data_IF_287114548252
#
_entry.id   IF_287114548252
#
_cell.length_a   1.000
_cell.length_b   1.000
_cell.length_c   1.000
_cell.angle_alpha   90.00
_cell.angle_beta   90.00
_cell.angle_gamma   90.00
#
_symmetry.space_group_name_H-M   'P 1'
#
loop_
_entity.id
_entity.type
_entity.pdbx_description
1 polymer ?
#
# COMPACT_ATOMS: atom_id res chain seq x y z
N UNK A 1 -16.45 6.43 -1.31
CA UNK A 1 -16.92 7.22 -0.06
C UNK A 1 -16.69 8.67 -1.23
N UNK A 2 -17.87 10.11 -0.99
CA UNK A 2 -17.42 10.85 -1.44
C UNK A 2 -16.20 11.63 -1.14
N UNK A 3 -16.35 12.59 -2.12
CA UNK A 3 -15.03 13.81 -2.12
C UNK A 3 -14.68 14.54 -0.66
N UNK A 4 -15.96 14.49 0.25
CA UNK A 4 -16.05 15.45 1.52
C UNK A 4 -15.73 14.01 2.54
N UNK A 5 -16.04 13.06 2.42
CA UNK A 5 -15.69 11.98 3.30
C UNK A 5 -14.26 11.57 3.11
N UNK A 6 -13.80 11.80 1.89
CA UNK A 6 -11.81 11.68 1.62
C UNK A 6 -11.62 12.64 2.37
N UNK A 7 -12.00 13.59 1.89
CA UNK A 7 -11.25 15.16 2.85
C UNK A 7 -11.34 14.87 4.25
N UNK A 8 -12.38 14.59 5.26
CA UNK A 8 -12.48 14.52 6.34
C UNK A 8 -12.02 13.44 6.87
N UNK A 9 -12.06 12.19 5.91
CA UNK A 9 -10.68 10.64 6.73
C UNK A 9 -9.51 11.34 6.58
N UNK A 10 -9.17 12.13 6.08
CA UNK A 10 -7.58 12.79 6.04
C UNK A 10 -7.34 13.55 7.05
N UNK A 11 -8.08 14.63 6.74
CA UNK A 11 -7.93 15.99 8.03
C UNK A 11 -7.85 15.30 9.57
N UNK A 12 -8.92 14.27 9.66
CA UNK A 12 -8.99 13.49 10.78
C UNK A 12 -7.68 12.44 11.48
N UNK A 13 -7.54 12.01 10.73
CA UNK A 13 -6.40 11.19 10.03
C UNK A 13 -4.81 11.95 11.16
N UNK A 14 -4.63 12.95 9.71
CA UNK A 14 -3.67 13.99 10.15
C UNK A 14 -3.62 14.43 11.24
N UNK A 15 -5.07 15.19 11.83
CA UNK A 15 -5.29 15.26 13.35
C UNK A 15 -5.29 13.93 14.86
N UNK A 16 -5.23 13.13 14.72
CA UNK A 16 -5.14 12.62 15.52
C UNK A 16 -3.71 11.82 15.20
N UNK A 17 -3.41 11.98 14.34
CA UNK A 17 -1.85 11.42 14.57
C UNK A 17 -0.84 12.50 15.29
N UNK A 18 -1.24 14.16 14.92
CA UNK A 18 -0.33 14.88 15.64
C UNK A 18 1.24 14.65 15.46
N UNK A 19 1.76 14.73 14.24
CA UNK A 19 3.00 14.40 14.47
C UNK A 19 3.42 13.15 15.03
N UNK A 20 2.93 12.43 15.68
CA UNK A 20 3.93 11.47 16.18
C UNK A 20 4.32 10.19 15.35
N UNK A 21 3.67 9.84 13.69
CA UNK A 21 4.36 9.63 12.97
C UNK A 21 4.20 9.68 11.68
N UNK A 22 4.61 9.67 10.52
CA UNK A 22 4.42 10.27 9.02
C UNK A 22 3.03 9.24 8.67
N UNK A 23 2.22 10.48 8.13
CA UNK A 23 0.59 10.16 7.50
C UNK A 23 1.17 10.22 5.94
N UNK A 24 0.70 9.05 5.08
CA UNK A 24 1.15 8.91 4.13
C UNK A 24 -0.40 8.75 3.29
N UNK A 25 -1.00 9.75 2.36
CA UNK A 25 -1.92 10.33 1.89
C UNK A 25 -1.87 9.28 0.54
N UNK A 26 -3.20 9.12 -0.18
CA UNK A 26 -3.17 8.15 -1.22
C UNK A 26 -3.96 9.32 -2.15
N UNK A 27 -3.07 9.95 -2.93
CA UNK A 27 -3.97 11.06 -3.86
C UNK A 27 -3.72 10.87 -5.41
N UNK A 28 -3.99 9.85 -5.78
CA UNK A 28 -3.56 9.20 -6.86
C UNK A 28 -4.79 8.84 -8.24
N UNK A 29 -5.06 9.03 -9.27
CA UNK A 29 -6.18 9.26 -10.47
C UNK A 29 -5.82 8.68 -11.33
N UNK A 30 -6.37 8.75 -12.43
CA UNK A 30 -6.78 8.05 -13.67
C UNK A 30 -6.60 9.38 -14.62
N UNK A 31 -6.99 10.30 -14.46
CA UNK A 31 -6.54 11.52 -14.56
C UNK A 31 -5.73 13.05 -14.15
N UNK A 32 -4.72 13.02 -15.10
CA UNK A 32 -3.42 13.71 -14.36
C UNK A 32 -4.06 15.22 -13.65
N UNK A 33 -5.11 16.06 -14.09
CA UNK A 33 -5.20 17.07 -13.42
C UNK A 33 -5.75 16.88 -12.11
N UNK A 34 -6.89 15.83 -12.13
CA UNK A 34 -7.56 15.34 -10.89
C UNK A 34 -6.50 15.02 -9.76
N UNK A 35 -5.50 14.38 -10.08
CA UNK A 35 -4.14 13.89 -9.39
C UNK A 35 -3.35 14.86 -9.07
N UNK A 36 -3.14 16.10 -9.86
CA UNK A 36 -2.97 17.42 -9.06
C UNK A 36 -3.50 18.01 -8.46
N UNK A 37 -4.69 18.16 -8.86
CA UNK A 37 -5.56 18.85 -7.59
C UNK A 37 -5.68 18.51 -6.57
N UNK A 38 -5.67 16.63 -6.38
CA UNK A 38 -5.80 16.30 -4.92
C UNK A 38 -4.54 16.47 -4.45
N UNK A 39 -3.08 15.94 -4.64
CA UNK A 39 -1.89 15.96 -4.42
C UNK A 39 -1.63 17.62 -3.34
N UNK A 40 -2.32 18.69 -4.08
CA UNK A 40 -2.08 19.95 -3.81
C UNK A 40 -2.53 20.30 -2.49
N UNK A 41 -3.68 19.84 -2.53
CA UNK A 41 -5.11 19.49 -1.46
C UNK A 41 -4.24 19.20 -0.54
N UNK A 42 -4.30 17.74 -0.46
CA UNK A 42 -3.69 16.54 0.63
C UNK A 42 -2.33 17.41 1.24
N UNK A 43 -1.36 18.14 0.13
CA UNK A 43 -0.04 18.93 1.01
C UNK A 43 -0.68 19.91 1.83
N UNK A 44 -1.42 20.45 0.90
CA UNK A 44 -1.80 21.59 1.95
C UNK A 44 -2.99 21.14 3.34
N UNK A 45 -3.22 20.32 3.59
CA UNK A 45 -3.51 19.42 4.98
C UNK A 45 -2.51 19.56 5.20
N UNK A 46 -1.22 18.77 5.07
CA UNK A 46 -0.35 18.38 6.17
C UNK A 46 -0.58 16.96 6.28
N UNK A 47 -0.11 16.26 5.01
CA UNK A 47 0.21 15.36 4.38
C UNK A 47 1.88 15.19 4.57
N UNK A 48 2.55 13.90 4.97
CA UNK A 48 4.11 14.22 5.10
C UNK A 48 4.32 13.45 3.62
N UNK A 49 3.68 12.35 3.06
CA UNK A 49 4.11 11.82 1.64
C UNK A 49 2.23 11.36 1.33
N UNK A 50 2.56 11.28 0.37
CA UNK A 50 1.50 11.67 -1.06
C UNK A 50 1.77 9.64 -2.15
N UNK A 51 0.96 8.98 -1.64
CA UNK A 51 0.74 7.77 -2.18
C UNK A 51 0.16 7.85 -3.79
N UNK A 52 0.66 7.76 -5.00
CA UNK A 52 0.16 7.91 -6.46
C UNK A 52 -0.21 6.56 -7.20
N UNK A 53 -1.04 6.19 -7.13
CA UNK A 53 -1.38 5.11 -8.06
C UNK A 53 -1.20 5.13 -9.46
N UNK A 54 -0.53 4.00 -9.97
CA UNK A 54 -0.65 4.36 -11.56
C UNK A 54 -2.23 4.52 -12.34
N UNK A 55 -1.82 5.57 -13.28
CA UNK A 55 -3.37 5.77 -14.11
C UNK A 55 -3.96 4.22 -14.44
N UNK A 56 -5.43 4.31 -13.62
CA UNK A 56 -6.12 2.72 -13.77
C UNK A 56 -7.36 3.07 -15.11
N UNK A 57 -7.49 1.99 -15.72
CA UNK A 57 -8.31 1.89 -16.77
C UNK A 57 -8.28 2.41 -17.87
N UNK A 58 -7.58 3.56 -17.74
CA UNK A 58 -7.23 4.55 -19.12
C UNK A 58 -6.12 4.22 -20.09
N UNK A 59 -5.44 3.20 -19.15
CA UNK A 59 -3.80 2.40 -19.57
C UNK A 59 -2.85 3.40 -20.22
N UNK A 60 -2.33 4.26 -19.65
CA UNK A 60 -1.19 5.57 -20.25
C UNK A 60 -0.42 4.56 -20.95
N UNK A 61 0.28 4.73 -21.87
CA UNK A 61 1.45 4.52 -22.51
C UNK A 61 2.77 4.64 -21.82
N UNK A 62 4.36 4.34 -21.77
CA UNK A 62 5.21 4.63 -21.43
C UNK A 62 5.64 5.88 -20.85
N UNK A 63 5.24 6.31 -22.19
CA UNK A 63 5.65 8.10 -21.76
C UNK A 63 4.48 8.96 -21.22
N UNK A 64 3.46 8.56 -21.62
CA UNK A 64 2.09 8.91 -20.83
C UNK A 64 2.26 9.01 -19.13
N UNK A 65 2.63 7.51 -18.85
CA UNK A 65 2.89 7.29 -17.64
C UNK A 65 3.91 8.12 -16.67
N UNK A 66 5.44 8.44 -17.21
CA UNK A 66 6.60 8.94 -17.12
C UNK A 66 5.62 10.58 -16.53
N UNK A 67 5.38 11.13 -17.77
CA UNK A 67 4.73 12.48 -17.81
C UNK A 67 3.85 12.67 -16.33
N UNK A 68 2.61 11.75 -16.55
CA UNK A 68 1.75 11.81 -15.22
C UNK A 68 2.38 12.29 -13.94
N UNK A 69 3.16 11.12 -13.50
CA UNK A 69 4.26 11.42 -12.48
C UNK A 69 4.95 12.36 -12.34
N UNK A 70 5.69 13.06 -12.95
CA UNK A 70 6.60 14.05 -13.41
C UNK A 70 5.42 15.43 -13.05
N UNK A 71 4.38 15.16 -13.79
CA UNK A 71 3.45 16.34 -13.58
C UNK A 71 2.95 16.80 -12.14
N UNK A 72 2.95 15.54 -11.83
CA UNK A 72 2.20 15.42 -9.83
C UNK A 72 3.52 15.97 -9.43
N UNK A 73 4.43 15.56 -9.23
CA UNK A 73 5.84 15.68 -8.66
C UNK A 73 6.60 17.29 -8.84
N UNK A 74 5.99 17.83 -10.12
CA UNK A 74 6.39 19.31 -9.88
C UNK A 74 5.37 20.27 -9.47
N UNK A 75 4.11 19.80 -9.06
CA UNK A 75 2.76 20.65 -8.66
C UNK A 75 3.13 20.59 -6.90
N UNK A 76 3.78 19.52 -6.50
CA UNK A 76 3.68 19.64 -5.05
C UNK A 76 5.20 19.64 -4.50
N UNK A 77 5.24 19.66 -3.38
CA UNK A 77 6.53 19.41 -2.38
C UNK A 77 6.91 18.98 -1.54
N UNK A 78 5.24 17.82 -1.81
CA UNK A 78 5.36 17.10 -0.49
C UNK A 78 5.70 15.68 -1.49
N UNK A 79 6.88 14.36 -0.65
CA UNK A 79 7.69 13.93 -1.43
C UNK A 79 6.21 12.82 -1.51
N UNK A 80 6.72 12.09 -3.01
CA UNK A 80 5.81 11.00 -3.87
C UNK A 80 6.31 9.55 -3.93
N UNK A 81 5.44 8.77 -3.35
CA UNK A 81 5.70 7.15 -3.39
C UNK A 81 4.60 7.17 -4.60
N UNK A 82 5.51 6.35 -5.91
CA UNK A 82 4.91 5.79 -6.51
C UNK A 82 4.37 4.60 -6.35
N UNK A 83 2.64 3.89 -6.46
CA UNK A 83 2.00 2.41 -6.43
C UNK A 83 1.71 1.83 -7.93
N UNK A 84 2.38 1.05 -7.51
CA UNK A 84 2.40 -0.39 -8.55
C UNK A 84 1.62 -1.07 -8.48
N UNK A 85 0.62 -1.24 -8.83
CA UNK A 85 -0.22 -2.27 -8.62
C UNK A 85 -1.17 -3.19 -9.84
N UNK A 86 -0.48 -3.29 -10.94
CA UNK A 86 -1.06 -4.26 -12.45
C UNK A 86 -2.48 -4.80 -11.90
N UNK A 87 -2.62 -5.74 -10.99
CA UNK A 87 -3.65 -6.06 -10.69
C UNK A 87 -5.11 -5.66 -10.44
N UNK A 88 -4.77 -4.41 -9.96
CA UNK A 88 -5.95 -3.22 -10.05
C UNK A 88 -6.30 -2.20 -10.91
N UNK A 89 -5.44 -1.61 -11.60
CA UNK A 89 -5.11 -0.70 -12.73
C UNK A 89 -5.02 -1.74 -13.74
N UNK A 90 -4.80 -2.79 -14.51
CA UNK A 90 -4.59 -3.02 -15.89
C UNK A 90 -3.44 -2.64 -16.46
N UNK A 91 -2.54 -1.80 -15.49
CA UNK A 91 -1.06 -1.05 -15.67
C UNK A 91 0.39 -1.75 -14.80
N UNK A 92 0.93 -1.54 -15.61
CA UNK A 92 2.62 -1.46 -14.77
C UNK A 92 3.30 -0.66 -15.43
N UNK A 93 4.23 0.04 -14.47
CA UNK A 93 5.62 1.10 -14.57
C UNK A 93 6.32 -0.43 -15.38
N UNK A 94 6.86 0.64 -16.22
CA UNK A 94 7.55 -0.34 -16.95
C UNK A 94 9.03 -0.10 -16.14
N UNK A 95 10.08 -0.83 -16.20
CA UNK A 95 11.67 -0.73 -15.48
C UNK A 95 12.14 0.70 -16.16
N UNK A 96 11.97 0.52 -17.03
CA UNK A 96 12.36 2.16 -18.00
C UNK A 96 11.68 3.49 -17.17
N UNK A 97 10.75 3.21 -17.05
CA UNK A 97 9.52 4.13 -16.35
C UNK A 97 10.25 4.66 -14.93
N UNK A 98 10.39 3.73 -14.06
CA UNK A 98 10.86 3.63 -12.79
C UNK A 98 12.54 3.93 -12.96
N UNK A 99 13.12 3.65 -13.67
CA UNK A 99 14.27 4.39 -13.84
C UNK A 99 14.87 5.95 -14.27
N UNK A 100 13.95 6.44 -14.76
CA UNK A 100 13.59 7.78 -14.90
C UNK A 100 12.79 8.80 -13.58
N UNK A 101 11.76 8.22 -13.47
CA UNK A 101 11.15 8.53 -12.19
C UNK A 101 12.01 8.54 -10.95
N UNK A 102 13.01 7.33 -10.53
CA UNK A 102 13.47 7.79 -9.11
C UNK A 102 14.58 8.41 -8.93
N UNK A 103 15.06 9.54 -10.50
CA UNK A 103 15.53 10.40 -10.43
C UNK A 103 15.08 11.82 -9.91
N UNK A 104 13.85 11.67 -9.66
CA UNK A 104 12.87 13.44 -9.77
C UNK A 104 13.11 13.54 -8.36
N UNK A 105 13.71 14.58 -7.99
CA UNK A 105 13.67 15.02 -6.60
C UNK A 105 12.86 14.77 -5.32
N UNK A 106 11.44 14.93 -6.05
CA UNK A 106 10.37 15.07 -5.27
C UNK A 106 9.52 13.23 -5.40
N UNK A 107 10.34 12.59 -6.03
CA UNK A 107 9.77 11.34 -5.79
C UNK A 107 10.68 10.15 -5.56
N UNK A 108 10.44 9.92 -3.55
CA UNK A 108 10.70 9.27 -2.65
C UNK A 108 11.12 7.60 -2.98
N UNK A 109 10.29 7.10 -3.38
CA UNK A 109 9.96 5.72 -3.48
C UNK A 109 8.61 5.05 -4.55
N UNK A 110 9.00 4.00 -4.27
CA UNK A 110 7.82 3.07 -4.83
C UNK A 110 7.23 1.81 -3.96
N UNK A 111 5.76 1.82 -4.02
CA UNK A 111 5.11 0.49 -3.33
C UNK A 111 4.86 -0.39 -4.52
N UNK A 112 5.61 -1.56 -4.41
CA UNK A 112 5.48 -2.25 -5.38
C UNK A 112 4.76 -3.62 -4.97
N UNK A 113 3.60 -3.34 -5.42
CA UNK A 113 2.57 -4.62 -5.66
C UNK A 113 2.06 -5.16 -6.64
N UNK A 114 3.04 -5.47 -7.37
CA UNK A 114 2.32 -6.92 -8.79
C UNK A 114 2.71 -8.07 -8.45
N UNK A 115 3.16 -8.74 -7.58
CA UNK A 115 3.60 -9.79 -7.03
C UNK A 115 4.59 -10.45 -7.51
N UNK A 116 5.42 -9.60 -8.64
CA UNK A 116 6.57 -10.20 -9.48
C UNK A 116 7.68 -10.11 -9.14
N UNK A 117 8.57 -11.21 -8.70
CA UNK A 117 9.63 -10.78 -7.69
C UNK A 117 10.56 -10.69 -8.66
N UNK A 118 10.70 -11.16 -9.79
CA UNK A 118 11.87 -10.66 -10.79
C UNK A 118 11.52 -9.63 -11.06
N UNK A 119 10.34 -8.97 -11.08
CA UNK A 119 10.40 -7.49 -11.77
C UNK A 119 10.96 -6.54 -10.33
N UNK A 120 10.67 -6.88 -9.52
CA UNK A 120 11.30 -6.56 -8.03
C UNK A 120 12.65 -6.11 -7.82
N UNK A 121 13.13 -7.49 -8.57
CA UNK A 121 14.72 -7.99 -8.39
C UNK A 121 14.89 -6.53 -9.85
N UNK A 122 14.48 -6.20 -10.79
CA UNK A 122 15.07 -5.88 -11.76
C UNK A 122 14.55 -4.28 -11.22
N UNK A 123 13.79 -3.94 -10.65
CA UNK A 123 13.86 -2.59 -10.01
C UNK A 123 14.70 -1.88 -9.21
N UNK A 124 14.69 -2.67 -8.12
CA UNK A 124 15.80 -3.00 -6.96
C UNK A 124 17.25 -2.11 -7.04
N UNK A 125 17.85 -2.23 -8.30
CA UNK A 125 18.67 -1.53 -9.21
C UNK A 125 19.05 0.03 -9.41
N UNK A 126 17.38 0.37 -9.43
CA UNK A 126 17.62 1.51 -8.69
C UNK A 126 16.91 2.63 -7.45
N UNK A 127 17.46 1.73 -6.38
CA UNK A 127 17.20 2.04 -4.97
C UNK A 127 18.09 2.47 -4.37
N UNK A 128 18.10 3.95 -3.53
CA UNK A 128 19.11 4.51 -3.06
C UNK A 128 18.96 5.38 -1.89
N UNK A 129 19.43 6.08 -1.28
CA UNK A 129 19.53 6.88 0.28
C UNK A 129 17.77 7.65 0.11
N UNK A 130 17.81 8.11 -1.84
CA UNK A 130 16.83 8.95 -1.95
C UNK A 130 15.04 8.13 -2.68
N UNK A 131 15.62 7.29 -2.51
CA UNK A 131 14.65 6.13 -3.47
C UNK A 131 14.22 4.89 -3.33
N UNK A 132 13.75 4.44 -2.07
CA UNK A 132 13.00 3.48 -0.84
C UNK A 132 11.78 2.56 -2.08
N UNK A 133 12.13 1.09 -1.71
CA UNK A 133 11.04 0.14 -2.08
C UNK A 133 10.36 0.00 -0.54
N UNK A 134 8.65 -0.14 -0.92
CA UNK A 134 7.98 -1.06 -0.05
C UNK A 134 7.15 -2.25 -0.53
N UNK A 135 7.20 -3.51 -0.22
CA UNK A 135 5.90 -4.29 -0.71
C UNK A 135 4.71 -3.96 -0.24
N UNK A 136 4.07 -3.86 -1.49
CA UNK A 136 2.65 -3.43 -1.69
C UNK A 136 1.53 -5.25 -1.27
N UNK A 137 2.37 -6.05 -0.91
CA UNK A 137 1.89 -7.41 -0.91
C UNK A 137 2.32 -7.91 0.25
N UNK A 138 1.61 -8.22 1.36
CA UNK A 138 1.97 -8.65 2.67
C UNK A 138 2.30 -10.35 2.57
N UNK A 139 2.10 -11.09 1.62
CA UNK A 139 2.87 -12.25 1.71
C UNK A 139 4.19 -11.89 1.18
N UNK A 140 4.97 -10.57 0.55
CA UNK A 140 5.84 -10.87 0.04
C UNK A 140 7.42 -9.89 0.85
N UNK A 141 6.74 -9.51 1.72
CA UNK A 141 7.32 -8.80 2.31
C UNK A 141 8.82 -9.33 2.86
N UNK A 142 9.23 -10.12 3.42
CA UNK A 142 10.07 -10.93 3.63
C UNK A 142 11.28 -10.40 2.12
N UNK A 143 10.74 -11.27 0.96
CA UNK A 143 11.46 -11.09 -0.28
C UNK A 143 12.00 -9.95 -0.62
N UNK A 144 10.88 -9.17 -0.21
CA UNK A 144 10.97 -7.34 -0.71
C UNK A 144 12.26 -6.76 -0.01
N UNK A 145 12.03 -7.27 1.18
CA UNK A 145 13.10 -6.89 2.15
C UNK A 145 14.51 -7.18 1.75
N UNK A 146 14.71 -8.60 1.57
CA UNK A 146 15.80 -8.99 0.89
C UNK A 146 16.52 -9.07 -0.54
N UNK A 147 15.71 -7.52 -1.13
CA UNK A 147 16.04 -6.95 -2.50
C UNK A 147 16.15 -5.39 -1.86
N UNK A 148 16.50 -5.35 -0.83
CA UNK A 148 17.10 -4.20 0.25
C UNK A 148 15.34 -3.23 -0.10
N UNK A 149 14.28 -3.76 0.09
CA UNK A 149 13.43 -2.59 0.52
C UNK A 149 13.63 -2.27 1.95
N UNK A 150 12.31 -1.13 2.54
CA UNK A 150 12.34 -0.51 3.60
C UNK A 150 11.38 -0.68 4.03
N UNK A 151 10.48 -1.95 3.75
CA UNK A 151 9.05 -1.65 4.61
C UNK A 151 7.89 -2.76 3.58
N UNK A 152 6.78 -2.31 4.31
CA UNK A 152 5.21 -2.70 4.29
C UNK A 152 4.57 -1.61 4.30
N UNK A 153 3.34 -1.67 2.81
CA UNK A 153 2.66 -0.73 3.14
C UNK A 153 1.41 -1.58 3.22
N UNK A 154 0.82 -2.19 4.39
CA UNK A 154 0.33 -3.68 4.53
C UNK A 154 -1.47 -3.25 4.51
N UNK A 155 -2.10 -4.21 4.27
CA UNK A 155 -3.36 -4.61 4.45
C UNK A 155 -3.70 -5.45 5.96
N UNK A 156 -2.90 -6.31 6.19
CA UNK A 156 -2.74 -7.56 7.31
C UNK A 156 -2.20 -6.25 8.90
N UNK A 157 -1.25 -5.02 8.61
CA UNK A 157 -1.14 -4.30 9.81
C UNK A 157 -2.53 -3.71 10.38
N UNK A 158 -3.27 -3.99 9.66
CA UNK A 158 -4.97 -3.07 9.48
C UNK A 158 -5.64 -4.30 11.29
N UNK A 159 -4.99 -5.28 10.99
CA UNK A 159 -5.54 -6.28 11.82
C UNK A 159 -4.38 -6.55 12.98
N UNK A 160 -3.18 -6.63 12.54
CA UNK A 160 -2.01 -7.32 13.30
C UNK A 160 -0.86 -5.94 13.20
N UNK A 161 -0.99 -4.91 13.78
CA UNK A 161 -0.11 -3.96 13.18
C UNK A 161 1.41 -4.30 13.94
N UNK A 162 1.47 -5.03 15.13
CA UNK A 162 2.57 -5.15 15.91
C UNK A 162 3.21 -6.81 15.21
N UNK A 163 2.98 -6.83 14.90
CA UNK A 163 3.28 -8.37 14.29
C UNK A 163 3.73 -7.85 12.66
N UNK A 164 2.97 -6.68 12.17
CA UNK A 164 3.71 -6.51 11.00
C UNK A 164 4.86 -5.74 10.84
N UNK A 165 4.75 -5.08 12.04
CA UNK A 165 5.80 -4.18 12.84
C UNK A 165 7.17 -4.87 13.19
N UNK A 166 7.11 -5.96 13.98
CA UNK A 166 7.90 -6.73 14.23
C UNK A 166 8.68 -7.63 13.64
N UNK A 167 8.12 -8.32 12.25
CA UNK A 167 8.55 -8.90 10.97
C UNK A 167 9.49 -7.83 9.89
N UNK A 168 9.45 -6.82 10.33
CA UNK A 168 10.22 -5.70 9.29
C UNK A 168 11.48 -5.47 10.19
N UNK A 169 10.84 -5.13 11.38
CA UNK A 169 12.01 -4.61 12.67
C UNK A 169 12.64 -5.81 12.90
N UNK A 170 12.23 -7.07 13.29
CA UNK A 170 13.92 -8.33 12.92
C UNK A 170 14.39 -8.64 12.13
N UNK A 171 13.85 -8.37 10.74
CA UNK A 171 14.59 -7.94 9.37
C UNK A 171 15.94 -6.95 9.77
N UNK A 172 15.59 -5.92 9.86
CA UNK A 172 16.56 -4.61 10.26
C UNK A 172 18.05 -4.77 11.28
N UNK A 173 16.36 -5.59 12.24
CA UNK A 173 17.93 -6.12 13.40
C UNK A 173 18.92 -7.01 13.51
N UNK A 174 19.10 -7.65 11.83
CA UNK A 174 19.63 -8.85 11.65
C UNK A 174 18.97 -10.24 12.26
N UNK A 175 18.03 -10.52 12.46
CA UNK A 175 17.01 -11.26 12.94
C UNK A 175 15.97 -12.50 12.00
N UNK A 176 16.99 -12.73 10.89
CA UNK A 176 16.22 -13.31 9.98
C UNK A 176 15.63 -14.04 9.98
N UNK A 177 15.57 -14.92 11.09
CA UNK A 177 15.01 -15.96 11.37
C UNK A 177 13.47 -15.82 12.12
N UNK A 178 13.37 -14.85 12.91
CA UNK A 178 12.33 -14.09 13.64
C UNK A 178 11.22 -13.48 12.36
N UNK A 179 11.90 -12.53 11.51
CA UNK A 179 11.49 -12.00 10.31
C UNK A 179 10.74 -13.29 9.65
N UNK A 180 11.33 -14.32 8.93
CA UNK A 180 10.87 -15.30 8.20
C UNK A 180 9.45 -16.26 9.34
N UNK A 181 9.84 -16.35 10.43
CA UNK A 181 9.25 -17.03 11.40
C UNK A 181 7.67 -16.29 11.33
N UNK A 182 7.41 -14.99 11.12
CA UNK A 182 6.51 -14.34 11.86
C UNK A 182 6.18 -14.58 10.16
N UNK A 183 6.37 -13.88 8.96
CA UNK A 183 5.86 -14.25 7.76
C UNK A 183 5.08 -15.41 7.57
N UNK A 184 6.02 -16.34 7.96
CA UNK A 184 5.54 -18.11 7.62
C UNK A 184 4.06 -18.09 8.66
N UNK A 185 4.08 -17.64 9.84
CA UNK A 185 3.08 -17.83 10.55
C UNK A 185 1.50 -17.34 10.54
N UNK A 186 1.80 -16.21 9.84
CA UNK A 186 0.29 -15.56 9.29
C UNK A 186 0.25 -15.97 8.16
N UNK A 187 1.25 -16.48 6.80
CA UNK A 187 1.12 -16.43 5.99
C UNK A 187 -0.68 -17.40 4.82
N UNK A 188 -1.51 -17.82 5.33
CA UNK A 188 -2.48 -18.96 5.19
C UNK A 188 -3.47 -17.31 5.87
N UNK A 189 -3.48 -17.17 6.42
CA UNK A 189 -4.60 -15.65 6.92
C UNK A 189 -4.19 -14.46 6.30
N UNK A 190 -2.86 -14.21 5.71
CA UNK A 190 -2.87 -12.83 4.86
C UNK A 190 -3.25 -13.44 3.92
N UNK A 191 -3.42 -14.42 3.04
CA UNK A 191 -4.04 -15.23 1.84
C UNK A 191 -5.28 -14.84 1.87
N UNK A 192 -5.96 -15.44 3.40
CA UNK A 192 -7.63 -15.26 3.59
C UNK A 192 -8.02 -13.65 3.23
N UNK A 193 -6.99 -12.74 4.20
CA UNK A 193 -7.23 -11.36 3.87
C UNK A 193 -7.22 -10.81 2.30
N UNK A 194 -7.03 -11.82 1.29
CA UNK A 194 -7.02 -11.54 0.02
C UNK A 194 -8.14 -12.55 -1.02
N UNK A 195 -9.16 -13.51 -0.19
CA UNK A 195 -9.76 -14.32 -1.21
C UNK A 195 -10.85 -14.34 -2.12
N UNK A 196 -11.18 -12.32 -1.50
CA UNK A 196 -12.07 -11.71 -1.98
C UNK A 196 -11.26 -10.42 -2.29
N UNK A 197 -11.63 -9.63 -2.85
CA UNK A 197 -11.00 -7.84 -3.19
C UNK A 197 -11.50 -7.31 -2.25
N UNK A 198 -10.18 -6.59 -1.58
CA UNK A 198 -9.44 -5.56 -0.70
C UNK A 198 -10.51 -4.49 -0.72
N UNK A 199 -11.34 -4.25 0.53
CA UNK A 199 -10.99 -4.05 1.48
C UNK A 199 -12.22 -5.04 2.47
N UNK A 200 -12.86 -5.89 1.52
CA UNK A 200 -14.25 -6.68 2.13
C UNK A 200 -13.26 -7.53 2.85
N UNK A 201 -12.33 -8.40 3.30
CA UNK A 201 -12.34 -9.65 3.67
C UNK A 201 -11.86 -8.98 5.42
N UNK A 202 -10.87 -7.82 5.08
CA UNK A 202 -10.00 -7.42 6.17
C UNK A 202 -11.14 -6.19 7.28
N UNK A 203 -12.42 -5.51 6.35
CA UNK A 203 -13.42 -4.77 7.23
C UNK A 203 -14.06 -6.20 7.73
N UNK A 204 -14.09 -7.34 7.38
CA UNK A 204 -14.78 -8.62 8.10
C UNK A 204 -13.97 -9.53 9.53
N UNK A 205 -12.70 -9.10 9.59
CA UNK A 205 -11.28 -9.67 10.18
C UNK A 205 -11.53 -8.66 11.18
N UNK A 206 -11.99 -7.28 11.06
CA UNK A 206 -12.14 -6.28 12.20
C UNK A 206 -13.41 -6.50 12.75
N UNK A 207 -14.47 -6.44 11.81
CA UNK A 207 -15.70 -7.04 12.88
C UNK A 207 -15.55 -8.40 13.46
N UNK A 208 -15.37 -9.28 13.22
CA UNK A 208 -14.76 -10.42 13.82
C UNK A 208 -14.42 -10.24 14.95
N UNK A 209 -13.18 -9.25 15.54
CA UNK A 209 -12.34 -9.02 16.82
C UNK A 209 -13.15 -7.80 17.43
N UNK A 210 -14.63 -7.63 16.75
CA UNK A 210 -15.05 -6.68 17.66
C UNK A 210 -14.90 -5.13 17.50
N UNK A 211 -14.27 -4.80 16.30
CA UNK A 211 -13.81 -3.49 16.08
C UNK A 211 -14.95 -2.38 15.63
N UNK A 212 -16.08 -2.97 14.76
CA UNK A 212 -16.93 -2.50 14.39
C UNK A 212 -16.92 -1.62 13.88
N UNK A 213 -16.31 -1.50 12.31
CA UNK A 213 -15.90 -1.12 11.01
C UNK A 213 -17.03 -0.57 10.30
N UNK A 214 -17.86 -0.87 10.65
CA UNK A 214 -19.19 -0.79 9.77
C UNK A 214 -19.43 -1.70 8.36
N UNK A 215 -20.44 -1.82 7.39
CA UNK A 215 -20.84 -2.53 6.57
C UNK A 215 -19.93 -2.35 4.98
N UNK A 216 -20.27 -2.44 3.81
CA UNK A 216 -20.24 -1.99 2.48
C UNK A 216 -20.72 -1.38 2.19
N UNK A 217 -20.33 -0.31 1.21
CA UNK A 217 -20.92 0.59 0.00
C UNK A 217 -20.73 -0.21 -1.15
N UNK A 218 -21.63 -0.03 -1.96
CA UNK A 218 -21.92 -0.78 -3.53
C UNK A 218 -20.83 0.21 -3.94
N UNK A 219 -20.07 -0.23 -4.94
CA UNK A 219 -20.21 -1.64 -5.50
C UNK A 219 -19.50 -3.01 -4.47
N UNK A 220 -19.06 -2.68 -3.34
CA UNK A 220 -18.22 -3.64 -2.36
C UNK A 220 -19.89 -4.00 -1.97
N UNK A 221 -19.90 -5.44 -1.61
CA UNK A 221 -20.84 -6.51 -1.11
C UNK A 221 -20.36 -7.38 -0.17
N UNK A 222 -21.06 -7.91 1.10
CA UNK A 222 -20.73 -8.88 2.07
C UNK A 222 -19.92 -10.08 1.56
N UNK A 223 -19.14 -10.73 2.31
CA UNK A 223 -18.13 -11.76 1.76
C UNK A 223 -19.56 -13.10 1.23
N UNK A 224 -18.41 -13.51 0.57
CA UNK A 224 -19.37 -14.95 0.49
C UNK A 224 -19.33 -15.83 1.82
N UNK A 225 -20.44 -16.74 2.11
CA UNK A 225 -20.27 -17.36 3.76
C UNK A 225 -19.04 -17.77 4.10
N UNK A 226 -18.76 -18.61 2.74
CA UNK A 226 -17.59 -19.72 2.58
C UNK A 226 -16.00 -19.36 2.81
N UNK A 227 -16.16 -17.78 2.19
CA UNK A 227 -15.11 -17.44 2.39
C UNK A 227 -14.85 -16.74 3.34
N UNK A 228 -16.27 -16.02 4.23
CA UNK A 228 -16.02 -15.74 5.87
C UNK A 228 -15.57 -16.44 6.63
N UNK A 229 -16.14 -17.91 6.55
CA UNK A 229 -16.32 -18.82 7.50
C UNK A 229 -14.42 -19.59 7.14
N UNK A 230 -13.76 -19.21 6.01
CA UNK A 230 -12.52 -19.51 5.69
C UNK A 230 -11.81 -18.79 6.28
N UNK A 231 -11.82 -17.33 6.62
CA UNK A 231 -11.55 -16.24 7.11
C UNK A 231 -11.34 -16.61 8.77
N UNK A 232 -12.34 -16.53 9.15
CA UNK A 232 -12.54 -16.61 10.13
C UNK A 232 -11.58 -18.21 11.05
N UNK A 233 -11.79 -19.29 10.56
CA UNK A 233 -11.13 -20.10 10.89
C UNK A 233 -9.23 -19.67 10.96
N UNK A 234 -8.80 -19.20 9.77
CA UNK A 234 -7.12 -18.17 9.67
C UNK A 234 -7.42 -17.66 10.93
N UNK A 235 -8.17 -17.10 11.60
CA UNK A 235 -7.52 -15.76 12.08
C UNK A 235 -7.43 -16.83 13.62
N UNK A 236 -8.21 -17.86 13.86
CA UNK A 236 -8.79 -19.30 15.30
C UNK A 236 -7.24 -19.65 14.84
N UNK A 237 -6.87 -19.96 14.04
CA UNK A 237 -5.21 -20.93 13.75
C UNK A 237 -4.30 -19.99 14.42
N UNK A 238 -4.18 -18.76 14.33
CA UNK A 238 -3.30 -17.79 14.31
C UNK A 238 -3.39 -16.97 16.03
N UNK A 239 -4.79 -17.33 16.63
CA UNK A 239 -5.25 -17.01 17.67
C UNK A 239 -5.68 -15.28 17.72
N UNK A 240 -6.09 -14.36 16.86
CA UNK A 240 -6.22 -13.35 16.58
C UNK A 240 -8.03 -13.15 17.06
N UNK A 241 -8.71 -14.48 17.43
CA UNK A 241 -10.05 -14.63 17.67
C UNK A 241 -10.38 -16.33 18.56
N UNK A 242 -10.92 -16.33 19.56
CA UNK A 242 -11.39 -17.21 19.97
C UNK A 242 -12.07 -18.57 19.15
#
# INVERSE_FOLDING_TARGET
MTHEEDDAVVRYTIDKIDHRIPVVVGAGSNDTKTAVDKSIKYENMGADYLLIITPYYNKANEGGMIAHFTTVANAVHTPIILYNVPGRTGCKLSEHAVSVLSKHPNICGIKEASGDISYATRISRYLSDDFVMYSGNDDMVVPILSLGGSGVISVFANTNPQEAHDMVQAWFDGDLKKSLSIQQKYLDYIHALFCEVNPIPVKAALNLMGKNVGGYRLPLYPMDPKNHDHLEEEMKKVGIIE
#
